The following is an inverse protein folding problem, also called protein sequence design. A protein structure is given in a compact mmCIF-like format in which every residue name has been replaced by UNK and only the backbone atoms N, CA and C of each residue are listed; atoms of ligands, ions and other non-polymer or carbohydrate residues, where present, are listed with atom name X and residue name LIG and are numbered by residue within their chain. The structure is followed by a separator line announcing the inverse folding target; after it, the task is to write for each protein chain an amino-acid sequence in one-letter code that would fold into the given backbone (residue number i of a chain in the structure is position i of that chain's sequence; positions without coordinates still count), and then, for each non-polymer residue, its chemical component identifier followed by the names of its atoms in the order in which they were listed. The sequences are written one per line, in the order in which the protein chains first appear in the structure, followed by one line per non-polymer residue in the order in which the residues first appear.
data_IF_194208631781
#
_entry.id   IF_194208631781
#
_cell.length_a   1.000
_cell.length_b   1.000
_cell.length_c   1.000
_cell.angle_alpha   90.00
_cell.angle_beta   90.00
_cell.angle_gamma   90.00
#
_symmetry.space_group_name_H-M   'P 1'
#
loop_
_entity.id
_entity.type
_entity.pdbx_description
1 polymer ?
#
# COMPACT_ATOMS: atom_id res chain seq x y z
N UNK A 1 -0.40 -3.10 -28.80
CA UNK A 1 -0.41 -2.81 -28.00
C UNK A 1 -1.41 -3.50 -26.41
N UNK A 2 -1.42 -4.26 -25.99
CA UNK A 2 -2.14 -4.78 -25.26
C UNK A 2 -2.43 -3.57 -24.36
N UNK A 3 -4.04 -3.26 -24.19
CA UNK A 3 -4.39 -1.85 -23.82
C UNK A 3 -4.47 -2.36 -22.14
N UNK A 4 -3.38 -1.93 -21.69
CA UNK A 4 -2.94 -2.12 -20.01
C UNK A 4 -3.17 -1.31 -19.00
N UNK A 5 -3.95 -0.20 -19.85
CA UNK A 5 -5.39 0.51 -18.76
C UNK A 5 -6.00 0.36 -17.92
N UNK A 6 -6.30 -0.89 -18.39
CA UNK A 6 -6.88 -1.80 -17.00
C UNK A 6 -6.19 -1.86 -15.58
N UNK A 7 -5.19 -2.32 -15.28
CA UNK A 7 -4.62 -2.30 -14.77
C UNK A 7 -4.29 -1.04 -13.73
N UNK A 8 -4.28 -0.01 -14.31
CA UNK A 8 -3.85 1.06 -13.82
C UNK A 8 -5.31 1.69 -13.37
N UNK A 9 -6.58 1.76 -14.64
CA UNK A 9 -7.62 1.86 -13.62
C UNK A 9 -8.79 1.11 -12.73
N UNK A 10 -7.68 -0.19 -12.57
CA UNK A 10 -8.55 -1.18 -11.31
C UNK A 10 -7.81 -0.57 -10.03
N UNK A 11 -6.34 -0.36 -9.86
CA UNK A 11 -6.13 0.45 -8.93
C UNK A 11 -6.51 1.66 -8.73
N UNK A 12 -6.86 2.55 -9.47
CA UNK A 12 -7.26 4.04 -9.22
C UNK A 12 -8.78 3.66 -8.71
N UNK A 13 -9.59 3.06 -8.95
CA UNK A 13 -11.07 2.62 -8.39
C UNK A 13 -11.00 1.79 -7.31
N UNK A 14 -9.72 0.93 -6.70
CA UNK A 14 -9.96 0.65 -5.54
C UNK A 14 -9.12 1.42 -4.24
N UNK A 15 -8.70 2.60 -5.12
CA UNK A 15 -8.35 3.73 -4.33
C UNK A 15 -8.91 4.59 -3.75
N UNK A 16 -10.12 5.04 -4.69
CA UNK A 16 -11.19 5.94 -4.27
C UNK A 16 -11.88 4.99 -3.61
N UNK A 17 -12.58 3.91 -3.79
CA UNK A 17 -12.73 2.74 -2.77
C UNK A 17 -11.94 2.99 -1.51
N UNK A 18 -10.78 2.83 -1.22
CA UNK A 18 -10.40 3.06 0.20
C UNK A 18 -10.11 4.23 1.06
N UNK A 19 -10.56 5.73 -0.38
CA UNK A 19 -10.39 7.00 0.02
C UNK A 19 -11.32 6.99 0.88
N UNK A 20 -12.39 6.68 0.24
CA UNK A 20 -14.22 7.30 0.67
C UNK A 20 -14.46 7.06 2.23
N UNK A 21 -14.82 8.07 2.60
CA UNK A 21 -14.72 8.09 3.78
C UNK A 21 -15.97 6.87 4.68
N UNK A 22 -16.51 6.76 3.78
CA UNK A 22 -17.77 5.58 4.41
C UNK A 22 -17.66 4.59 3.51
N UNK A 23 -17.66 3.44 4.36
CA UNK A 23 -17.47 2.03 3.69
C UNK A 23 -18.67 1.23 4.31
N UNK A 24 -19.17 0.92 3.73
CA UNK A 24 -20.15 -0.11 4.16
C UNK A 24 -19.49 -1.23 5.30
N UNK A 25 -20.66 -0.77 6.50
CA UNK A 25 -19.97 -2.00 7.49
C UNK A 25 -20.03 -3.47 7.50
N UNK A 26 -18.93 -4.23 7.60
CA UNK A 26 -18.24 -5.72 7.64
C UNK A 26 -17.91 -5.57 5.93
N UNK A 27 -17.83 -4.38 5.33
CA UNK A 27 -17.14 -4.70 4.08
C UNK A 27 -15.78 -3.96 3.64
N UNK A 28 -15.45 -3.55 5.15
CA UNK A 28 -13.73 -3.20 5.41
C UNK A 28 -12.43 -3.75 4.77
N UNK A 29 -12.38 -5.17 5.28
CA UNK A 29 -11.39 -5.79 5.08
C UNK A 29 -11.43 -5.76 3.36
N UNK A 30 -12.57 -6.33 2.99
CA UNK A 30 -12.64 -6.61 1.59
C UNK A 30 -12.43 -5.31 0.39
N UNK A 31 -12.49 -4.21 0.97
CA UNK A 31 -12.29 -2.41 0.47
C UNK A 31 -10.48 -2.88 0.37
N UNK A 32 -10.00 -2.61 2.05
CA UNK A 32 -8.64 -2.72 2.19
C UNK A 32 -7.51 -4.14 1.34
N UNK A 33 -8.05 -5.27 1.36
CA UNK A 33 -7.56 -6.41 0.67
C UNK A 33 -7.68 -6.10 -0.57
N UNK A 34 -8.89 -5.76 -1.34
CA UNK A 34 -9.02 -5.27 -2.81
C UNK A 34 -7.32 -4.18 -3.17
N UNK A 35 -7.48 -3.53 -2.54
CA UNK A 35 -6.58 -2.00 -2.79
C UNK A 35 -4.90 -2.54 -2.74
N UNK A 36 -4.75 -3.26 -1.75
CA UNK A 36 -3.87 -3.80 -1.36
C UNK A 36 -3.20 -5.34 -2.81
N UNK A 37 -4.40 -6.14 -3.64
CA UNK A 37 -4.33 -6.63 -4.06
C UNK A 37 -4.16 -5.96 -5.85
N UNK A 38 -4.42 -5.07 -6.09
CA UNK A 38 -4.25 -3.96 -7.45
C UNK A 38 -3.16 -3.20 -6.62
N UNK A 39 -2.70 -2.98 -5.70
CA UNK A 39 -1.35 -2.17 -5.61
C UNK A 39 -0.29 -2.95 -6.01
N UNK A 40 -0.21 -4.64 -5.65
CA UNK A 40 0.81 -4.99 -5.87
C UNK A 40 0.86 -5.87 -6.92
N UNK A 41 -0.28 -6.11 -7.67
CA UNK A 41 -0.35 -6.22 -9.51
C UNK A 41 0.26 -5.55 -10.30
N UNK A 42 -0.42 -4.20 -10.01
CA UNK A 42 0.44 -3.05 -10.96
C UNK A 42 1.99 -2.76 -10.35
N UNK A 43 2.72 -2.94 -9.07
CA UNK A 43 3.73 -2.49 -8.91
C UNK A 43 4.45 -4.30 -9.63
N UNK A 44 3.89 -5.51 -9.45
CA UNK A 44 4.37 -6.34 -10.15
C UNK A 44 4.89 -6.37 -11.81
N UNK A 45 3.86 -5.26 -12.50
CA UNK A 45 4.11 -5.22 -13.75
C UNK A 45 5.33 -4.12 -13.98
N UNK A 46 6.24 -3.84 -13.00
CA UNK A 46 7.28 -3.00 -12.82
C UNK A 46 8.24 -3.19 -12.40
N UNK A 47 8.14 -4.41 -11.96
CA UNK A 47 9.38 -4.99 -11.18
C UNK A 47 10.29 -5.62 -12.24
N UNK A 48 11.08 -6.21 -11.32
CA UNK A 48 12.49 -6.58 -12.62
C UNK A 48 12.01 -7.98 -12.68
N UNK A 49 12.46 -7.80 -14.18
CA UNK A 49 12.31 -8.94 -15.28
C UNK A 49 11.14 -8.82 -15.79
N UNK A 50 10.27 -8.28 -15.62
CA UNK A 50 8.96 -7.55 -16.28
C UNK A 50 9.69 -7.00 -17.50
N UNK A 51 8.33 -6.88 -18.79
CA UNK A 51 8.51 -5.94 -20.05
C UNK A 51 8.78 -4.59 -19.90
N UNK A 52 8.32 -3.75 -18.69
CA UNK A 52 7.87 -2.54 -17.99
C UNK A 52 8.97 -2.50 -17.27
N UNK A 53 9.95 -2.83 -16.57
CA UNK A 53 10.64 -2.77 -15.76
C UNK A 53 10.60 -1.24 -15.65
N UNK A 54 10.50 -1.11 -14.31
CA UNK A 54 10.48 0.61 -13.65
C UNK A 54 10.60 0.24 -12.23
N UNK A 55 11.65 0.70 -11.61
CA UNK A 55 11.40 0.38 -9.81
C UNK A 55 11.18 1.63 -9.56
N UNK A 56 10.66 3.22 -10.55
CA UNK A 56 10.35 4.13 -9.42
C UNK A 56 8.70 4.10 -9.53
N UNK A 57 8.14 3.15 -10.20
CA UNK A 57 6.78 2.65 -10.80
C UNK A 57 6.74 1.67 -9.68
N UNK A 58 7.52 1.01 -9.27
CA UNK A 58 6.87 -0.18 -8.56
C UNK A 58 7.14 0.52 -7.09
N UNK A 59 7.85 1.56 -6.44
CA UNK A 59 8.15 2.50 -5.14
C UNK A 59 6.65 2.92 -5.30
N UNK A 60 6.77 4.18 -6.45
CA UNK A 60 5.67 4.94 -5.95
C UNK A 60 4.41 4.63 -5.72
N UNK A 61 3.62 3.27 -5.99
CA UNK A 61 2.56 2.96 -6.15
C UNK A 61 2.54 1.96 -5.00
N UNK A 62 3.23 1.47 -4.39
CA UNK A 62 3.67 0.43 -3.01
C UNK A 62 3.64 1.51 -2.06
N UNK A 63 4.77 2.47 -2.19
CA UNK A 63 4.56 3.66 -0.96
C UNK A 63 3.19 4.93 -0.97
N UNK A 64 2.75 4.91 -1.97
CA UNK A 64 1.51 5.56 -1.84
C UNK A 64 0.41 4.93 -0.98
N UNK A 65 -0.08 3.60 -1.08
CA UNK A 65 -0.76 2.54 -0.54
C UNK A 65 -0.10 2.42 0.81
N UNK A 66 1.20 2.42 1.04
CA UNK A 66 1.60 2.41 2.13
C UNK A 66 1.15 3.64 3.19
N UNK A 67 1.13 4.74 2.81
CA UNK A 67 0.92 6.25 3.58
C UNK A 67 -0.37 6.31 3.78
N UNK A 68 -0.90 6.05 2.67
CA UNK A 68 -2.41 6.03 2.86
C UNK A 68 -3.07 4.54 3.95
N UNK A 69 -2.14 3.65 4.14
CA UNK A 69 -2.41 3.00 5.53
C UNK A 69 -1.92 3.23 6.73
N UNK A 70 -1.02 4.41 6.89
CA UNK A 70 -0.84 5.12 7.81
C UNK A 70 -1.72 6.51 8.40
N UNK A 71 -1.95 6.99 7.47
CA UNK A 71 -3.40 8.40 7.42
C UNK A 71 -4.68 6.95 7.80
N UNK A 72 -4.99 6.09 7.39
CA UNK A 72 -5.85 5.56 7.70
C UNK A 72 -5.78 5.06 9.19
N UNK A 73 -5.23 4.38 9.78
CA UNK A 73 -4.76 4.16 11.16
C UNK A 73 -4.81 5.13 12.04
N UNK A 74 -4.19 6.40 11.85
CA UNK A 74 -4.32 7.49 12.79
C UNK A 74 -5.45 8.44 12.48
N UNK A 75 -6.17 7.75 11.58
CA UNK A 75 -7.68 8.80 11.16
C UNK A 75 -8.73 8.43 12.57
N UNK A 76 -8.98 9.71 13.37
CA UNK A 76 -10.01 8.93 14.54
C UNK A 76 -11.60 9.02 13.84
N UNK A 77 -11.76 9.32 12.72
CA UNK A 77 -12.84 9.28 12.35
C UNK A 77 -13.52 8.25 11.46
N UNK A 78 -12.28 7.12 11.35
CA UNK A 78 -12.44 6.04 10.37
C UNK A 78 -12.74 5.30 11.58
N UNK A 79 -13.59 3.98 11.16
CA UNK A 79 -13.73 2.63 12.05
C UNK A 79 -12.70 2.23 12.55
N UNK A 80 -13.47 1.32 13.85
CA UNK A 80 -12.05 0.99 14.78
C UNK A 80 -11.80 -0.36 13.76
N UNK A 81 -12.77 -1.02 13.03
CA UNK A 81 -12.10 -2.02 12.65
C UNK A 81 -11.34 -1.69 11.20
N UNK A 82 -12.05 -1.11 10.57
CA UNK A 82 -11.21 -0.70 9.30
C UNK A 82 -9.51 0.28 9.85
N UNK A 83 -9.06 0.93 10.45
CA UNK A 83 -8.12 1.29 10.95
C UNK A 83 -7.38 -0.21 11.76
N UNK A 84 -8.17 -1.10 12.49
CA UNK A 84 -7.73 -2.28 13.09
C UNK A 84 -7.00 -3.22 11.76
N UNK A 85 -7.78 -3.42 10.31
CA UNK A 85 -7.51 -4.24 9.71
C UNK A 85 -6.18 -3.87 8.32
N UNK A 86 -6.51 -1.98 8.71
CA UNK A 86 -4.97 -1.40 7.90
C UNK A 86 -4.16 -1.93 8.84
N UNK A 87 -4.11 -1.85 10.04
CA UNK A 87 -2.90 -2.10 10.81
C UNK A 87 -2.44 -3.30 10.80
N UNK A 88 -3.04 -4.41 10.68
CA UNK A 88 -2.75 -5.86 10.61
C UNK A 88 -2.24 -6.29 9.16
N UNK A 89 -2.91 -5.14 8.11
CA UNK A 89 -2.42 -5.98 7.19
C UNK A 89 -1.05 -4.95 6.57
N UNK A 90 -0.68 -3.92 7.31
CA UNK A 90 0.71 -3.27 6.93
C UNK A 90 1.76 -3.56 6.57
N UNK A 91 1.89 -4.69 7.23
CA UNK A 91 2.63 -5.74 7.18
C UNK A 91 3.25 -5.94 5.82
N UNK A 92 1.92 -6.16 5.08
CA UNK A 92 1.69 -6.67 3.57
C UNK A 92 2.80 -5.65 2.44
N UNK A 93 2.77 -4.41 2.71
CA UNK A 93 3.32 -3.27 2.19
C UNK A 93 4.68 -3.32 2.36
N UNK A 94 5.04 -3.74 3.41
CA UNK A 94 6.65 -3.51 3.86
C UNK A 94 7.40 -4.84 3.38
N UNK A 95 6.67 -5.96 3.33
CA UNK A 95 7.31 -7.04 2.65
C UNK A 95 7.57 -7.16 0.88
N UNK A 96 5.84 -6.23 0.29
CA UNK A 96 6.46 -5.54 -1.14
C UNK A 96 7.29 -4.62 -1.46
N UNK A 97 7.69 -3.44 -0.53
CA UNK A 97 8.33 -2.44 -0.73
C UNK A 97 9.77 -3.11 -0.52
N UNK A 98 10.18 -3.72 0.14
CA UNK A 98 11.41 -4.53 0.64
C UNK A 98 11.89 -5.84 -0.70
N UNK A 99 10.92 -6.10 -1.11
CA UNK A 99 11.10 -6.63 -2.92
C UNK A 99 11.67 -5.67 -3.88
N UNK A 100 11.09 -4.45 -3.65
CA UNK A 100 11.44 -3.56 -4.86
C UNK A 100 12.91 -2.93 -4.18
N UNK A 101 12.90 -2.34 -2.56
CA UNK A 101 14.06 -2.20 -2.63
C UNK A 101 15.27 -3.06 -2.72
N UNK A 102 15.20 -4.43 -2.46
CA UNK A 102 16.68 -5.39 -2.97
C UNK A 102 17.37 -4.86 -3.58
N UNK A 103 16.75 -4.50 -4.81
CA UNK A 103 17.82 -4.50 -6.01
C UNK A 103 18.22 -2.28 -6.17
N UNK A 104 18.13 -1.93 -5.22
CA UNK A 104 18.55 -0.56 -5.35
C UNK A 104 19.73 -0.15 -4.09
N UNK A 105 20.26 0.84 -4.55
CA UNK A 105 21.59 1.34 -3.50
C UNK A 105 20.52 2.21 -2.53
N UNK A 106 21.31 2.12 -1.38
CA UNK A 106 20.02 2.31 0.17
C UNK A 106 19.07 1.92 0.38
N UNK A 107 18.84 0.84 -0.47
CA UNK A 107 17.62 0.35 -0.09
C UNK A 107 16.73 -0.08 1.55
N UNK A 108 17.69 -0.92 1.92
CA UNK A 108 17.92 -1.16 3.75
C UNK A 108 17.91 0.14 4.00
N UNK A 109 18.03 1.28 3.84
CA UNK A 109 18.03 2.27 4.61
C UNK A 109 16.63 3.38 4.31
N UNK A 110 15.98 3.18 3.12
CA UNK A 110 14.48 3.19 2.91
C UNK A 110 13.52 2.40 3.46
N UNK A 111 13.83 1.09 3.48
CA UNK A 111 12.98 0.32 3.94
C UNK A 111 13.00 0.85 5.60
N UNK A 112 14.09 0.64 6.44
CA UNK A 112 14.18 1.48 7.28
C UNK A 112 13.54 2.38 8.19
N UNK A 113 13.27 3.17 7.10
CA UNK A 113 12.55 4.57 7.28
C UNK A 113 11.11 4.57 7.67
N UNK A 114 10.75 3.75 6.93
CA UNK A 114 9.17 3.51 6.84
C UNK A 114 8.87 2.12 8.06
N UNK A 115 10.07 1.57 8.52
CA UNK A 115 9.66 0.62 9.69
C UNK A 115 9.54 1.81 10.51
N UNK A 116 10.15 2.68 10.59
CA UNK A 116 10.31 3.66 12.17
C UNK A 116 9.14 4.54 12.22
N UNK A 117 9.20 4.91 10.65
CA UNK A 117 7.70 5.45 10.86
C UNK A 117 6.39 5.09 11.07
N UNK A 118 6.14 3.56 11.10
CA UNK A 118 4.85 2.75 11.66
C UNK A 118 5.48 2.40 12.91
N UNK A 119 6.61 2.56 13.46
CA UNK A 119 6.64 2.33 14.72
C UNK A 119 6.30 3.15 15.85
N UNK A 120 6.28 4.50 15.22
CA UNK A 120 6.00 6.08 15.80
C UNK A 120 4.10 5.94 16.00
N UNK A 121 3.39 5.27 14.79
CA UNK A 121 2.36 5.29 14.90
C UNK A 121 1.62 4.10 15.86
N UNK A 122 2.55 2.76 16.19
CA UNK A 122 1.93 2.06 16.93
C UNK A 122 3.14 2.25 18.21
N UNK A 123 3.43 3.18 18.69
CA UNK A 123 3.87 3.34 20.00
C UNK A 123 2.75 3.93 20.81
N UNK A 124 2.55 3.40 21.90
CA UNK A 124 1.89 3.98 22.77
C UNK A 124 2.23 5.00 22.86
N UNK A 125 0.86 6.14 23.17
CA UNK A 125 1.56 7.52 23.44
C UNK A 125 1.18 7.69 24.82
N UNK A 126 2.09 7.79 25.65
CA UNK A 126 2.44 7.94 27.09
C UNK A 126 2.01 8.41 27.88
#
# INVERSE_FOLDING_TARGET
MENRTWLYNTFFKAQDRFLAYEVESGFEPEVIYDYIHCARLLASHHYQGSKEQNFLLCELFLRQIYFHFLDAIQDPTRSRIFRRVCLDSIYILLMELNKCYQQVDNGELRLRQLKQQLQRIQAPLD
#
